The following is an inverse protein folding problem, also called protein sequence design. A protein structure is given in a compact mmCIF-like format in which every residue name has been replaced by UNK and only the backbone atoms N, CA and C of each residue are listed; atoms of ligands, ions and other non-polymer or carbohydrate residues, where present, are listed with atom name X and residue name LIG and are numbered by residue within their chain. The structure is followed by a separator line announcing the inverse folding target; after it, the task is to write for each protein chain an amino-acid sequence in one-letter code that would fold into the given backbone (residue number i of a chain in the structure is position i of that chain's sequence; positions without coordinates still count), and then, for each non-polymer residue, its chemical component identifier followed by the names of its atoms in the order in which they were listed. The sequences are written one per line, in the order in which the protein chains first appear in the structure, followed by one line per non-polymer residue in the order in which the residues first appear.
data_IF_203202991298
#
_entry.id   IF_203202991298
#
_cell.length_a   1.000
_cell.length_b   1.000
_cell.length_c   1.000
_cell.angle_alpha   90.00
_cell.angle_beta   90.00
_cell.angle_gamma   90.00
#
_symmetry.space_group_name_H-M   'P 1'
#
loop_
_entity.id
_entity.type
_entity.pdbx_description
1 polymer ?
#
# COMPACT_ATOMS: atom_id res chain seq x y z
N UNK A 1 4.42 -27.41 25.60
CA UNK A 1 6.01 -27.10 26.54
C UNK A 1 6.19 -27.91 27.83
N UNK A 2 5.59 -27.93 29.00
CA UNK A 2 6.23 -28.38 30.03
C UNK A 2 6.30 -30.16 29.92
N UNK A 3 6.23 -31.24 29.57
CA UNK A 3 6.32 -32.44 29.25
C UNK A 3 7.67 -32.38 28.87
N UNK A 4 8.50 -31.72 27.66
CA UNK A 4 9.74 -31.21 26.98
C UNK A 4 10.40 -31.12 28.54
N UNK A 5 10.27 -29.95 29.12
CA UNK A 5 11.16 -29.56 30.62
C UNK A 5 11.32 -30.91 31.20
N UNK A 6 10.03 -31.31 31.99
CA UNK A 6 10.31 -32.74 32.27
C UNK A 6 11.33 -33.49 31.68
N UNK A 7 11.21 -33.71 30.50
CA UNK A 7 11.54 -35.45 29.99
C UNK A 7 13.53 -34.63 29.93
N UNK A 8 13.92 -33.06 29.69
CA UNK A 8 14.66 -32.50 29.56
C UNK A 8 15.66 -32.74 30.93
N UNK A 9 15.10 -33.06 32.26
CA UNK A 9 15.51 -33.10 33.29
C UNK A 9 16.04 -34.56 33.77
N UNK A 10 15.37 -35.49 33.40
CA UNK A 10 15.27 -36.96 33.30
C UNK A 10 16.47 -37.91 32.04
N UNK A 11 17.29 -36.97 31.55
CA UNK A 11 18.16 -37.54 30.26
C UNK A 11 19.28 -38.04 30.80
N UNK A 12 19.56 -39.38 30.73
CA UNK A 12 20.96 -39.93 31.13
C UNK A 12 21.43 -39.24 29.72
N UNK A 13 22.99 -39.04 31.46
CA UNK A 13 24.72 -38.75 31.06
C UNK A 13 24.94 -39.41 29.72
N UNK A 14 24.32 -40.36 28.68
CA UNK A 14 24.76 -41.07 27.68
C UNK A 14 24.24 -40.28 26.43
N UNK A 15 23.46 -39.02 26.19
CA UNK A 15 22.55 -38.56 25.19
C UNK A 15 23.74 -38.10 24.27
N UNK A 16 24.74 -37.63 24.66
CA UNK A 16 25.95 -37.92 23.69
C UNK A 16 25.82 -35.94 23.24
N UNK A 17 24.81 -35.20 23.88
CA UNK A 17 24.67 -33.65 24.11
C UNK A 17 26.16 -33.49 25.32
N UNK A 18 26.24 -32.61 24.64
CA UNK A 18 27.63 -31.61 25.37
C UNK A 18 26.65 -30.78 26.76
N UNK A 19 27.10 -31.23 27.93
CA UNK A 19 26.57 -30.38 29.10
C UNK A 19 26.01 -28.91 29.02
N UNK A 20 26.88 -28.55 28.57
CA UNK A 20 26.65 -26.68 28.41
C UNK A 20 25.36 -26.65 27.19
N UNK A 21 25.34 -27.47 26.34
CA UNK A 21 24.16 -27.14 25.78
C UNK A 21 23.01 -27.31 25.97
N UNK A 22 22.62 -28.89 26.74
CA UNK A 22 21.66 -29.07 27.61
C UNK A 22 21.34 -27.79 28.67
N UNK A 23 22.29 -27.16 29.36
CA UNK A 23 21.94 -26.42 30.32
C UNK A 23 21.67 -24.65 29.34
N UNK A 24 21.61 -24.60 28.49
CA UNK A 24 21.68 -23.37 27.23
C UNK A 24 20.11 -23.33 27.09
N UNK A 25 19.92 -24.75 26.77
CA UNK A 25 18.27 -25.08 26.21
C UNK A 25 17.26 -25.31 27.46
N UNK A 26 17.66 -25.75 28.34
CA UNK A 26 17.57 -25.77 29.85
C UNK A 26 16.68 -24.26 30.17
N UNK A 27 17.95 -23.03 29.76
CA UNK A 27 18.11 -21.49 29.87
C UNK A 27 16.57 -21.00 28.81
N UNK A 28 16.63 -21.58 27.88
CA UNK A 28 15.56 -20.80 26.72
C UNK A 28 14.49 -21.41 27.32
N UNK A 29 14.42 -22.82 27.41
CA UNK A 29 12.81 -23.44 27.72
C UNK A 29 12.00 -22.77 29.42
N UNK A 30 12.96 -22.50 29.96
CA UNK A 30 12.66 -21.75 31.13
C UNK A 30 12.45 -20.10 30.93
N UNK A 31 12.88 -19.76 30.07
CA UNK A 31 12.95 -17.78 29.77
C UNK A 31 11.17 -17.98 29.91
N UNK A 32 10.79 -16.86 30.78
CA UNK A 32 9.45 -16.23 30.80
C UNK A 32 8.64 -16.20 29.32
N UNK A 33 9.73 -15.84 28.95
CA UNK A 33 9.00 -14.72 27.23
C UNK A 33 8.65 -16.14 26.25
N UNK A 34 9.70 -17.08 26.27
CA UNK A 34 9.62 -18.32 25.45
C UNK A 34 8.20 -19.42 26.60
N UNK A 35 7.88 -19.28 27.55
CA UNK A 35 7.02 -19.71 28.47
C UNK A 35 5.72 -19.00 27.82
N UNK A 36 5.84 -17.82 27.99
CA UNK A 36 4.85 -16.79 27.40
C UNK A 36 4.14 -17.54 26.39
N UNK A 37 5.03 -17.34 25.33
CA UNK A 37 4.93 -17.48 23.64
C UNK A 37 4.29 -18.84 23.48
N UNK A 38 4.67 -19.59 23.86
CA UNK A 38 4.37 -21.13 23.96
C UNK A 38 2.84 -21.28 24.23
N UNK A 39 2.42 -20.78 25.73
CA UNK A 39 0.98 -20.84 26.08
C UNK A 39 0.05 -20.05 25.59
N UNK A 40 0.99 -18.88 24.59
CA UNK A 40 0.23 -18.28 23.53
C UNK A 40 -0.18 -18.97 22.56
N UNK A 41 0.79 -19.60 22.29
CA UNK A 41 0.26 -20.36 20.78
C UNK A 41 -0.65 -21.32 20.90
N UNK A 42 -0.11 -22.28 22.07
CA UNK A 42 -1.26 -23.17 22.32
C UNK A 42 -2.55 -23.05 22.44
N UNK A 43 -2.63 -21.70 23.30
CA UNK A 43 -4.50 -20.83 23.24
C UNK A 43 -4.54 -20.49 21.66
N UNK A 44 -3.76 -20.20 20.72
CA UNK A 44 -4.18 -19.95 19.39
C UNK A 44 -4.38 -21.39 18.79
N UNK A 45 -4.06 -22.59 18.66
CA UNK A 45 -4.04 -23.58 18.11
C UNK A 45 -5.24 -24.23 18.41
N UNK A 46 -6.10 -24.05 19.88
CA UNK A 46 -7.18 -24.56 19.71
C UNK A 46 -8.41 -23.76 19.04
N UNK A 47 -8.18 -22.61 18.49
CA UNK A 47 -9.13 -21.82 17.88
C UNK A 47 -9.03 -22.06 16.15
N UNK A 48 -9.01 -23.45 15.58
CA UNK A 48 -9.01 -23.66 14.64
C UNK A 48 -10.64 -23.71 13.98
N UNK A 49 -10.12 -22.51 13.21
CA UNK A 49 -11.77 -22.46 12.49
C UNK A 49 -11.55 -22.97 11.05
N UNK A 50 -12.43 -23.75 10.73
CA UNK A 50 -12.47 -24.09 9.42
C UNK A 50 -13.74 -24.18 8.70
N UNK A 51 -13.18 -23.26 7.72
CA UNK A 51 -14.57 -23.00 6.85
C UNK A 51 -15.34 -24.54 6.42
N UNK A 52 -16.96 -23.71 6.53
CA UNK A 52 -17.81 -25.04 6.26
C UNK A 52 -18.12 -25.24 4.90
N UNK A 53 -17.32 -24.61 3.62
CA UNK A 53 -17.55 -25.12 2.58
C UNK A 53 -16.60 -23.31 1.84
N UNK A 54 -16.24 -23.93 0.34
CA UNK A 54 -15.39 -22.81 -0.18
C UNK A 54 -15.88 -22.38 -1.46
N UNK A 55 -17.16 -23.13 -1.87
CA UNK A 55 -17.60 -22.91 -3.09
C UNK A 55 -19.10 -22.26 -3.45
N UNK A 56 -19.00 -21.32 -2.18
CA UNK A 56 -20.26 -20.66 -2.27
C UNK A 56 -20.97 -19.61 -3.33
N UNK A 57 -19.90 -19.23 -4.01
CA UNK A 57 -20.56 -18.14 -4.95
C UNK A 57 -20.81 -18.94 -6.41
N UNK A 58 -20.50 -20.11 -6.76
CA UNK A 58 -20.90 -21.29 -7.31
C UNK A 58 -22.22 -21.70 -7.25
N UNK A 59 -22.18 -22.07 -6.14
CA UNK A 59 -23.46 -22.42 -5.45
C UNK A 59 -24.81 -21.18 -5.85
N UNK A 60 -24.41 -19.71 -5.46
CA UNK A 60 -25.56 -19.14 -5.86
C UNK A 60 -25.59 -18.78 -7.22
N UNK A 61 -24.36 -18.91 -8.12
CA UNK A 61 -24.86 -18.95 -9.67
C UNK A 61 -25.70 -20.04 -9.83
N UNK A 62 -25.32 -21.60 -9.49
CA UNK A 62 -26.46 -22.18 -9.79
C UNK A 62 -28.01 -21.73 -9.19
N UNK A 63 -28.04 -21.90 -7.82
CA UNK A 63 -29.27 -21.52 -7.48
C UNK A 63 -29.93 -20.08 -8.41
N UNK A 64 -29.23 -19.37 -8.63
CA UNK A 64 -29.78 -17.50 -9.74
C UNK A 64 -30.05 -18.62 -10.78
N UNK A 65 -29.43 -19.34 -11.61
CA UNK A 65 -29.85 -20.31 -12.79
C UNK A 65 -31.36 -20.66 -12.64
N UNK A 66 -31.61 -21.11 -11.83
CA UNK A 66 -32.81 -21.65 -11.35
C UNK A 66 -33.56 -20.93 -11.14
N UNK A 67 -33.69 -19.98 -10.17
CA UNK A 67 -35.09 -19.03 -9.68
C UNK A 67 -34.78 -18.08 -10.31
N UNK A 68 -34.21 -17.43 -11.54
CA UNK A 68 -34.23 -16.45 -12.34
C UNK A 68 -35.36 -16.53 -13.11
N UNK A 69 -35.83 -17.79 -14.39
CA UNK A 69 -36.90 -17.89 -14.62
C UNK A 69 -38.50 -17.52 -13.56
N UNK A 70 -38.30 -17.26 -12.89
CA UNK A 70 -39.87 -17.90 -11.86
C UNK A 70 -39.96 -15.98 -11.17
N UNK A 71 -39.26 -15.35 -11.06
CA UNK A 71 -38.63 -13.70 -11.27
C UNK A 71 -40.21 -13.09 -11.22
N UNK A 72 -40.99 -13.45 -12.58
CA UNK A 72 -42.05 -12.54 -12.71
C UNK A 72 -43.43 -13.21 -12.40
N UNK A 73 -43.36 -14.34 -11.82
CA UNK A 73 -43.98 -15.33 -10.86
C UNK A 73 -44.53 -15.21 -9.36
N UNK A 74 -43.55 -15.04 -8.51
CA UNK A 74 -42.84 -14.95 -6.95
C UNK A 74 -42.28 -13.30 -7.02
N UNK A 75 -42.59 -12.32 -6.38
CA UNK A 75 -42.26 -11.36 -5.79
C UNK A 75 -40.97 -11.51 -4.97
N UNK A 76 -41.23 -12.63 -3.98
CA UNK A 76 -40.35 -13.11 -2.73
C UNK A 76 -39.20 -13.51 -3.78
N UNK A 77 -39.13 -14.21 -4.90
CA UNK A 77 -38.18 -14.53 -5.55
C UNK A 77 -37.01 -13.62 -6.34
N UNK A 78 -38.03 -12.30 -6.92
CA UNK A 78 -37.34 -11.41 -7.42
C UNK A 78 -36.55 -10.36 -6.28
N UNK A 79 -37.36 -10.55 -5.10
CA UNK A 79 -36.42 -9.85 -3.98
C UNK A 79 -35.05 -10.74 -4.11
N UNK A 80 -34.93 -12.23 -3.40
CA UNK A 80 -34.26 -13.00 -3.67
C UNK A 80 -32.78 -12.62 -4.51
N UNK A 81 -33.32 -12.89 -6.02
CA UNK A 81 -32.74 -12.74 -7.20
C UNK A 81 -31.77 -11.24 -7.01
N UNK A 82 -32.19 -9.98 -6.61
CA UNK A 82 -31.83 -9.02 -6.46
C UNK A 82 -30.69 -8.94 -5.31
N UNK A 83 -31.02 -9.50 -4.07
CA UNK A 83 -30.34 -9.32 -2.78
C UNK A 83 -28.63 -10.69 -3.54
N UNK A 84 -29.22 -11.62 -4.13
CA UNK A 84 -27.95 -12.75 -4.68
C UNK A 84 -27.36 -11.83 -5.39
N UNK A 85 -27.44 -11.05 -6.38
CA UNK A 85 -26.81 -10.22 -7.09
C UNK A 85 -26.16 -9.05 -6.87
N UNK A 86 -26.23 -8.67 -5.96
CA UNK A 86 -25.92 -7.15 -5.65
C UNK A 86 -24.60 -7.59 -5.12
N UNK A 87 -23.36 -6.67 -6.06
CA UNK A 87 -22.13 -6.94 -6.41
C UNK A 87 -21.49 -6.90 -4.57
N UNK A 88 -21.96 -6.22 -3.25
CA UNK A 88 -21.45 -6.55 -2.18
C UNK A 88 -21.78 -7.62 -1.78
N UNK A 89 -22.86 -8.77 -1.77
CA UNK A 89 -23.21 -9.52 -1.18
C UNK A 89 -22.14 -10.92 -2.86
N UNK A 90 -22.31 -10.61 -3.62
CA UNK A 90 -20.99 -11.95 -4.45
C UNK A 90 -19.60 -11.31 -4.12
N UNK A 91 -19.72 -9.72 -3.56
CA UNK A 91 -17.41 -10.08 -3.17
C UNK A 91 -17.80 -10.38 -2.08
N UNK A 92 -18.62 -10.31 -0.98
CA UNK A 92 -18.55 -11.32 0.23
C UNK A 92 -18.57 -12.52 0.50
N UNK A 93 -18.93 -13.37 -0.78
CA UNK A 93 -19.05 -14.80 -1.08
C UNK A 93 -17.51 -14.96 -1.47
N UNK A 94 -17.38 -14.63 -2.71
CA UNK A 94 -15.68 -14.98 -3.26
C UNK A 94 -14.87 -14.17 -2.23
N UNK A 95 -14.86 -13.26 -1.13
CA UNK A 95 -13.67 -13.61 -0.34
C UNK A 95 -14.16 -14.05 0.83
N UNK A 96 -15.16 -14.06 1.04
CA UNK A 96 -15.53 -15.85 2.04
C UNK A 96 -14.79 -17.25 1.40
N UNK A 97 -14.92 -17.56 0.09
CA UNK A 97 -14.50 -18.77 -0.71
C UNK A 97 -12.81 -18.43 -0.75
N UNK A 98 -12.01 -17.59 -1.03
CA UNK A 98 -10.83 -17.75 -1.50
C UNK A 98 -10.07 -17.69 0.23
N UNK A 99 -10.84 -17.35 1.24
CA UNK A 99 -10.19 -17.19 2.79
C UNK A 99 -10.50 -18.72 3.05
N UNK A 100 -11.77 -19.72 2.84
CA UNK A 100 -11.95 -20.32 2.90
C UNK A 100 -10.70 -21.57 1.99
N UNK A 101 -10.89 -21.44 0.43
CA UNK A 101 -9.69 -22.45 0.28
C UNK A 101 -8.34 -22.15 0.29
N UNK A 102 -7.79 -21.06 0.86
CA UNK A 102 -6.61 -21.03 2.02
C UNK A 102 -5.67 -20.96 0.23
N UNK A 103 -6.17 -19.90 -0.77
CA UNK A 103 -5.91 -19.49 -1.53
C UNK A 103 -5.17 -17.87 -1.27
N UNK A 104 -4.09 -17.41 -0.49
CA UNK A 104 -3.60 -16.50 -0.16
C UNK A 104 -2.66 -16.24 -1.30
N UNK A 105 -2.93 -15.78 -2.17
CA UNK A 105 -2.56 -15.05 -2.84
C UNK A 105 -2.36 -13.73 -2.88
N UNK A 106 -1.56 -12.77 -3.36
CA UNK A 106 -1.76 -11.36 -2.74
C UNK A 106 -2.85 -11.03 -3.33
N UNK A 107 -3.47 -9.93 -2.15
CA UNK A 107 -5.09 -9.51 -2.61
C UNK A 107 -4.93 -8.80 -4.03
N UNK A 108 -5.95 -9.03 -4.87
CA UNK A 108 -5.74 -8.25 -6.10
C UNK A 108 -6.28 -7.10 -5.91
N UNK A 109 -5.48 -5.96 -6.30
CA UNK A 109 -5.22 -4.62 -6.65
C UNK A 109 -6.71 -4.39 -6.58
N UNK A 110 -7.49 -3.54 -5.81
CA UNK A 110 -8.08 -3.00 -5.37
C UNK A 110 -9.12 -2.45 -6.91
N UNK A 111 -10.77 -3.03 -6.65
CA UNK A 111 -11.30 -2.83 -7.84
C UNK A 111 -10.51 -1.51 -8.54
N UNK A 112 -10.29 -2.23 -9.61
CA UNK A 112 -10.10 -0.77 -10.98
C UNK A 112 -11.82 0.36 -10.99
N UNK A 113 -11.75 1.23 -10.84
CA UNK A 113 -12.64 2.25 -10.80
C UNK A 113 -12.72 2.23 -12.33
N UNK A 114 -14.02 1.56 -12.55
CA UNK A 114 -14.12 1.56 -14.09
C UNK A 114 -14.40 3.47 -14.79
N UNK A 115 -13.07 3.91 -15.06
CA UNK A 115 -13.34 4.97 -16.15
C UNK A 115 -13.84 4.59 -17.52
N UNK A 116 -15.19 5.23 -17.43
CA UNK A 116 -15.62 4.49 -18.52
C UNK A 116 -14.89 4.88 -19.75
N UNK A 117 -14.59 3.87 -20.76
CA UNK A 117 -14.59 4.27 -22.28
C UNK A 117 -13.86 5.25 -23.04
N UNK A 118 -12.17 5.21 -22.70
CA UNK A 118 -11.57 5.33 -24.04
C UNK A 118 -11.43 4.12 -24.89
N UNK A 119 -11.78 4.09 -25.95
CA UNK A 119 -11.78 3.50 -27.04
C UNK A 119 -10.30 2.90 -26.98
N UNK A 120 -10.03 1.75 -26.74
CA UNK A 120 -8.56 0.83 -27.41
C UNK A 120 -8.48 0.79 -28.70
N UNK A 121 -8.76 1.62 -29.68
CA UNK A 121 -7.85 1.83 -30.86
C UNK A 121 -5.91 2.17 -30.53
N UNK A 122 -6.05 0.69 -30.75
CA UNK A 122 -4.40 0.70 -30.94
C UNK A 122 -4.13 1.73 -32.17
N UNK A 123 -4.17 2.82 -31.75
CA UNK A 123 -3.29 3.74 -32.57
C UNK A 123 -1.65 3.08 -33.35
N UNK A 124 -1.51 3.22 -34.75
CA UNK A 124 -0.47 2.64 -35.14
C UNK A 124 1.04 2.79 -34.08
N UNK A 125 1.61 2.04 -34.19
CA UNK A 125 2.80 1.74 -33.35
C UNK A 125 3.75 3.43 -33.00
N UNK A 126 3.80 4.21 -35.08
CA UNK A 126 3.98 5.47 -34.98
C UNK A 126 3.43 6.38 -34.98
N UNK A 127 2.45 6.39 -34.56
CA UNK A 127 1.14 7.82 -34.65
C UNK A 127 2.16 9.13 -33.96
N UNK A 128 2.91 9.71 -34.52
CA UNK A 128 3.51 10.91 -34.05
C UNK A 128 2.25 12.00 -33.06
N UNK A 129 2.34 12.34 -32.24
CA UNK A 129 2.04 13.05 -31.27
C UNK A 129 2.51 14.92 -31.51
N UNK A 130 1.57 15.43 -31.30
CA UNK A 130 2.21 17.08 -31.78
C UNK A 130 1.78 17.74 -30.15
N UNK A 131 2.25 18.27 -29.13
CA UNK A 131 2.03 19.13 -27.78
C UNK A 131 2.37 20.66 -28.37
N UNK A 132 1.97 21.29 -27.68
CA UNK A 132 2.32 22.28 -27.24
C UNK A 132 2.44 22.84 -25.92
N UNK A 133 4.00 23.25 -25.36
CA UNK A 133 4.31 23.03 -24.14
C UNK A 133 4.15 24.69 -23.72
N UNK A 134 4.05 25.22 -22.53
CA UNK A 134 4.65 26.79 -22.37
C UNK A 134 6.13 26.92 -21.22
N UNK A 135 7.09 27.40 -21.79
CA UNK A 135 8.20 26.69 -20.76
C UNK A 135 8.74 28.69 -20.56
N UNK A 136 8.55 28.91 -19.01
CA UNK A 136 9.06 29.78 -18.64
C UNK A 136 10.67 30.16 -18.73
N UNK A 137 11.47 31.69 -19.11
CA UNK A 137 12.58 31.92 -18.87
C UNK A 137 13.28 31.05 -18.05
N UNK A 138 14.81 30.37 -18.26
CA UNK A 138 15.61 30.00 -17.46
C UNK A 138 14.88 28.58 -16.31
N UNK A 139 13.12 28.58 -16.91
CA UNK A 139 12.78 27.06 -15.88
C UNK A 139 13.29 25.67 -16.58
N UNK A 140 13.68 25.15 -15.97
CA UNK A 140 13.93 23.40 -16.48
C UNK A 140 12.20 22.59 -16.76
N UNK A 141 12.35 21.67 -18.26
CA UNK A 141 11.52 21.39 -18.01
C UNK A 141 11.10 20.29 -17.31
N UNK A 142 12.00 19.76 -16.05
CA UNK A 142 11.68 18.71 -14.82
C UNK A 142 11.56 17.59 -15.33
N UNK A 143 12.38 16.73 -16.56
CA UNK A 143 12.52 15.76 -16.81
C UNK A 143 13.93 15.31 -16.81
N UNK A 144 14.16 13.88 -17.34
CA UNK A 144 15.18 13.23 -17.58
C UNK A 144 15.25 12.34 -18.34
N UNK A 145 16.06 12.34 -19.51
CA UNK A 145 16.54 11.69 -20.41
C UNK A 145 17.24 10.24 -20.11
N UNK A 146 16.92 9.11 -20.90
CA UNK A 146 18.00 8.02 -21.34
C UNK A 146 17.97 7.69 -22.98
N UNK A 147 19.24 7.19 -23.25
CA UNK A 147 19.20 6.51 -24.98
C UNK A 147 19.01 5.22 -24.93
N UNK A 148 17.58 5.27 -25.48
CA UNK A 148 17.30 3.83 -26.06
C UNK A 148 16.88 3.67 -27.06
N UNK A 149 17.72 2.24 -27.83
CA UNK A 149 17.68 2.27 -29.63
C UNK A 149 17.93 3.45 -30.44
N UNK A 150 18.96 4.17 -30.22
CA UNK A 150 19.21 5.58 -30.67
C UNK A 150 17.90 6.84 -30.44
N UNK A 151 17.08 6.37 -29.42
CA UNK A 151 15.95 7.25 -29.13
C UNK A 151 16.35 7.73 -27.86
N UNK A 152 16.10 9.20 -27.54
CA UNK A 152 15.53 9.86 -26.41
C UNK A 152 14.43 9.81 -26.03
N UNK A 153 14.18 9.23 -24.87
CA UNK A 153 13.49 8.56 -23.84
C UNK A 153 13.43 8.87 -22.67
N UNK A 154 11.95 9.68 -22.17
CA UNK A 154 11.38 10.28 -21.16
C UNK A 154 11.81 8.79 -19.84
N UNK A 155 12.93 9.05 -19.67
CA UNK A 155 12.96 8.16 -18.14
C UNK A 155 12.61 8.79 -16.78
N UNK A 156 12.35 10.29 -16.21
CA UNK A 156 11.68 10.16 -15.32
C UNK A 156 11.10 11.77 -15.52
N UNK A 157 9.89 11.59 -14.46
CA UNK A 157 9.44 13.72 -14.85
C UNK A 157 9.25 14.22 -13.26
N UNK A 158 10.11 14.98 -13.37
CA UNK A 158 10.02 15.68 -11.36
C UNK A 158 8.70 15.86 -10.63
N UNK A 159 8.58 15.56 -9.99
CA UNK A 159 7.38 16.22 -9.48
C UNK A 159 7.48 17.45 -9.03
N UNK A 160 6.16 18.61 -9.19
CA UNK A 160 6.29 19.84 -8.96
C UNK A 160 6.94 20.60 -10.13
N UNK A 161 7.38 19.82 -11.56
CA UNK A 161 7.84 20.15 -12.08
C UNK A 161 7.36 20.95 -13.39
N UNK A 162 7.82 21.74 -14.57
CA UNK A 162 6.89 22.35 -15.53
C UNK A 162 6.31 21.09 -16.29
N UNK A 163 6.67 20.31 -16.49
CA UNK A 163 6.33 19.21 -17.26
C UNK A 163 4.83 18.39 -16.06
N UNK A 164 5.49 17.50 -15.17
CA UNK A 164 4.51 17.50 -14.17
C UNK A 164 3.16 18.71 -13.27
N UNK A 165 3.42 19.52 -14.05
CA UNK A 165 2.03 20.38 -13.69
C UNK A 165 1.28 20.56 -14.80
N UNK A 166 1.69 20.03 -16.20
CA UNK A 166 0.80 20.35 -17.61
C UNK A 166 0.51 18.98 -17.92
N UNK A 167 0.96 17.88 -17.51
CA UNK A 167 0.88 16.55 -17.83
C UNK A 167 0.61 16.10 -19.22
N UNK A 168 1.30 16.50 -19.97
CA UNK A 168 0.75 16.08 -21.24
C UNK A 168 1.79 15.46 -21.94
N UNK A 169 3.23 15.08 -21.75
CA UNK A 169 4.31 14.04 -21.49
C UNK A 169 4.25 13.23 -20.50
N UNK A 170 4.30 11.74 -20.93
CA UNK A 170 4.83 10.48 -19.91
C UNK A 170 6.30 10.10 -19.68
N UNK A 171 6.29 9.43 -18.83
CA UNK A 171 7.50 8.51 -18.88
C UNK A 171 7.15 7.71 -19.95
N UNK A 172 8.38 7.17 -20.37
CA UNK A 172 8.76 6.70 -21.94
C UNK A 172 8.56 7.20 -22.92
N UNK A 173 7.50 7.92 -22.85
CA UNK A 173 7.69 9.06 -24.15
C UNK A 173 9.14 9.15 -25.07
N UNK A 174 8.94 9.63 -26.40
CA UNK A 174 10.45 9.71 -27.39
C UNK A 174 9.96 11.27 -27.70
N UNK A 175 11.22 12.01 -27.59
CA UNK A 175 11.07 12.93 -28.41
C UNK A 175 11.79 13.12 -29.63
N UNK A 176 11.28 13.55 -30.58
CA UNK A 176 11.61 13.04 -31.69
C UNK A 176 11.85 14.87 -32.60
N UNK A 177 11.05 15.79 -31.89
CA UNK A 177 11.31 16.83 -32.47
C UNK A 177 11.12 17.74 -31.68
N UNK A 178 11.98 19.48 -31.58
CA UNK A 178 11.58 20.56 -31.32
C UNK A 178 11.69 21.53 -31.84
N UNK A 179 10.65 22.31 -32.03
CA UNK A 179 10.49 24.11 -32.65
C UNK A 179 10.97 23.37 -34.16
N UNK A 180 10.40 22.18 -34.73
CA UNK A 180 10.49 21.74 -35.88
C UNK A 180 12.20 21.36 -36.12
N UNK A 181 13.28 21.61 -34.90
CA UNK A 181 14.32 21.17 -34.91
C UNK A 181 14.18 19.37 -34.61
N UNK A 182 14.91 18.49 -35.71
CA UNK A 182 14.84 17.10 -34.85
C UNK A 182 15.93 16.81 -34.13
N UNK A 183 15.02 15.79 -33.18
CA UNK A 183 16.38 15.59 -32.21
C UNK A 183 17.01 14.58 -32.22
N UNK A 184 18.53 14.69 -32.20
CA UNK A 184 19.60 13.75 -32.00
C UNK A 184 19.48 12.72 -30.77
N UNK A 185 20.55 11.62 -30.82
CA UNK A 185 20.59 10.74 -29.82
C UNK A 185 21.18 11.25 -28.20
N UNK A 186 21.87 12.55 -28.56
CA UNK A 186 22.56 13.04 -27.21
C UNK A 186 21.93 14.00 -26.45
N UNK A 187 21.37 13.46 -24.90
CA UNK A 187 20.66 14.07 -24.16
C UNK A 187 21.53 15.44 -23.90
N UNK A 188 22.53 15.85 -23.71
CA UNK A 188 22.99 17.04 -23.55
C UNK A 188 22.87 17.98 -24.63
N UNK A 189 22.78 18.04 -25.88
CA UNK A 189 22.50 19.13 -26.96
C UNK A 189 20.91 19.20 -26.55
N UNK A 190 19.95 17.88 -26.46
CA UNK A 190 18.47 18.56 -26.08
C UNK A 190 18.50 19.42 -25.05
N UNK A 191 18.86 19.25 -24.18
CA UNK A 191 19.44 20.21 -22.88
C UNK A 191 19.72 21.69 -23.14
N UNK A 192 20.48 21.95 -23.77
CA UNK A 192 21.04 22.98 -24.31
C UNK A 192 20.16 23.71 -25.40
N UNK A 193 19.50 22.56 -26.27
CA UNK A 193 18.60 23.63 -26.80
C UNK A 193 17.56 23.70 -26.20
N UNK A 194 16.90 22.81 -25.31
CA UNK A 194 15.84 23.43 -24.46
C UNK A 194 16.24 24.79 -23.50
N UNK A 195 16.93 24.77 -23.46
CA UNK A 195 17.74 25.82 -22.04
C UNK A 195 17.64 27.39 -22.50
N UNK A 196 17.84 27.32 -23.55
CA UNK A 196 17.97 28.63 -24.94
C UNK A 196 16.71 28.81 -24.84
N UNK A 197 15.60 27.79 -24.94
CA UNK A 197 14.04 28.23 -25.24
C UNK A 197 13.02 28.90 -24.56
N UNK A 198 12.01 30.14 -24.60
CA UNK A 198 11.34 30.25 -23.35
C UNK A 198 10.10 30.57 -24.58
N UNK A 199 9.06 30.55 -24.04
CA UNK A 199 7.43 31.16 -24.43
C UNK A 199 6.80 29.72 -24.99
N UNK A 200 6.43 29.39 -26.18
CA UNK A 200 5.35 28.46 -27.13
C UNK A 200 6.63 27.57 -27.45
N UNK A 201 6.27 26.10 -26.65
CA UNK A 201 7.55 25.21 -27.60
C UNK A 201 6.82 24.15 -27.97
N UNK A 202 7.04 23.50 -29.50
CA UNK A 202 5.73 22.78 -30.06
C UNK A 202 7.02 21.46 -30.10
N UNK A 203 6.63 20.20 -29.38
CA UNK A 203 7.17 18.90 -29.40
C UNK A 203 6.83 17.94 -30.44
N UNK A 204 7.67 17.25 -31.15
CA UNK A 204 6.76 16.19 -31.76
C UNK A 204 7.12 15.21 -30.85
N UNK A 205 6.47 14.01 -30.57
CA UNK A 205 6.63 12.58 -30.04
C UNK A 205 6.06 11.94 -30.52
N UNK A 206 6.93 10.13 -30.06
CA UNK A 206 6.25 9.43 -30.29
C UNK A 206 5.52 8.81 -28.72
N UNK A 207 4.21 9.08 -28.25
CA UNK A 207 3.76 8.49 -27.42
C UNK A 207 4.36 6.81 -26.50
N UNK A 208 4.52 6.80 -25.74
CA UNK A 208 4.42 5.10 -25.20
C UNK A 208 3.11 5.11 -25.01
N UNK A 209 3.40 4.08 -25.81
CA UNK A 209 1.66 2.95 -25.50
C UNK A 209 2.08 2.17 -24.39
N UNK A 210 3.19 2.37 -23.67
CA UNK A 210 2.86 1.30 -22.63
C UNK A 210 2.44 1.68 -21.90
N UNK A 211 1.30 1.04 -21.03
CA UNK A 211 0.39 1.19 -19.36
C UNK A 211 1.27 1.90 -18.81
N UNK A 212 1.82 3.43 -18.64
CA UNK A 212 2.29 4.06 -16.95
C UNK A 212 1.31 3.11 -16.27
N UNK A 213 1.87 2.55 -15.50
CA UNK A 213 1.71 1.79 -14.06
C UNK A 213 1.71 3.47 -13.17
N UNK A 214 0.30 3.86 -13.75
CA UNK A 214 0.39 5.18 -12.52
C UNK A 214 0.87 5.09 -11.24
N UNK A 215 1.88 5.82 -11.03
CA UNK A 215 2.26 5.26 -9.66
C UNK A 215 1.22 5.56 -8.90
N UNK A 216 0.93 4.20 -8.35
CA UNK A 216 0.25 4.02 -7.25
C UNK A 216 -0.34 4.73 -6.01
N UNK A 217 -1.47 5.88 -6.55
CA UNK A 217 -1.44 6.95 -5.28
C UNK A 217 -1.72 6.64 -4.29
N UNK A 218 -1.38 6.47 -3.35
CA UNK A 218 -1.83 6.58 -1.97
C UNK A 218 -1.69 7.55 -0.98
N UNK A 219 -3.19 7.18 -0.82
CA UNK A 219 -3.80 8.62 -0.06
C UNK A 219 -4.02 7.79 1.82
N UNK A 220 -3.62 8.55 2.35
CA UNK A 220 -4.01 8.30 4.29
C UNK A 220 -5.35 9.59 4.99
N UNK A 221 -5.31 8.31 5.88
CA UNK A 221 -6.55 9.30 6.71
C UNK A 221 -5.99 9.22 8.09
N UNK A 222 -5.47 10.42 8.30
CA UNK A 222 -5.35 11.07 9.78
C UNK A 222 -6.23 10.65 10.83
N UNK A 223 -5.82 9.99 11.83
CA UNK A 223 -6.23 9.32 12.83
C UNK A 223 -6.23 10.03 14.37
N UNK A 224 -4.73 10.39 14.28
CA UNK A 224 -4.77 11.70 15.29
C UNK A 224 -3.99 12.85 14.93
N UNK A 225 -3.90 14.01 15.62
CA UNK A 225 -3.62 15.21 15.34
C UNK A 225 -1.78 14.81 15.24
N UNK A 226 -1.35 15.83 14.21
CA UNK A 226 0.26 16.14 14.42
C UNK A 226 0.69 17.08 14.55
N UNK A 227 1.58 17.94 15.46
CA UNK A 227 2.29 18.78 15.25
C UNK A 227 3.98 19.02 15.03
N UNK A 228 4.56 18.99 14.53
CA UNK A 228 5.83 18.82 14.25
C UNK A 228 6.75 19.71 15.28
N UNK A 229 6.35 20.84 15.60
CA UNK A 229 7.05 21.76 16.59
C UNK A 229 7.16 20.62 17.82
N UNK A 230 6.22 20.14 18.42
CA UNK A 230 5.83 19.53 19.55
C UNK A 230 6.47 18.39 19.31
N UNK A 231 7.20 17.69 18.40
CA UNK A 231 8.08 16.70 17.91
C UNK A 231 9.65 16.82 18.36
N UNK A 232 10.36 15.99 19.48
CA UNK A 232 11.66 16.07 19.61
C UNK A 232 12.11 14.81 18.93
N UNK A 233 11.86 13.93 18.18
CA UNK A 233 12.44 13.37 17.35
C UNK A 233 12.38 13.43 15.63
N UNK A 234 11.50 14.39 14.88
CA UNK A 234 11.30 14.98 14.00
C UNK A 234 13.31 15.47 13.38
N UNK A 235 13.60 15.41 11.84
CA UNK A 235 14.99 15.93 11.73
C UNK A 235 14.81 17.23 11.46
N UNK A 236 13.98 17.80 10.94
CA UNK A 236 13.81 18.94 10.89
C UNK A 236 12.41 19.50 11.20
N UNK A 237 12.00 20.24 11.99
CA UNK A 237 10.91 20.83 12.56
C UNK A 237 10.17 21.37 11.41
N UNK A 238 10.70 22.42 10.76
CA UNK A 238 10.58 23.46 9.84
C UNK A 238 9.85 22.71 8.02
N UNK A 239 10.69 21.32 8.24
CA UNK A 239 10.13 20.34 6.99
C UNK A 239 9.04 19.70 7.82
N UNK A 240 8.33 19.57 8.58
CA UNK A 240 7.34 18.77 9.07
C UNK A 240 6.39 19.28 8.62
N UNK A 241 5.33 18.01 7.97
CA UNK A 241 3.88 18.71 7.54
C UNK A 241 2.89 18.05 8.90
N UNK A 242 2.35 19.78 9.69
CA UNK A 242 1.43 19.51 10.28
C UNK A 242 0.19 18.86 9.82
N UNK A 243 -0.68 18.39 10.80
CA UNK A 243 -1.95 17.62 9.98
C UNK A 243 -2.85 17.63 11.16
N UNK A 244 -4.28 17.67 10.99
CA UNK A 244 -5.46 17.43 11.97
C UNK A 244 -5.91 15.75 11.51
N UNK A 245 -6.34 15.21 12.88
CA UNK A 245 -7.14 14.06 12.87
C UNK A 245 -8.26 14.49 11.86
N UNK A 246 -8.68 13.27 10.98
CA UNK A 246 -9.19 13.12 9.53
C UNK A 246 -9.40 13.92 8.46
N UNK A 247 -7.93 14.75 8.33
CA UNK A 247 -7.43 15.19 6.86
C UNK A 247 -6.79 13.53 6.26
N UNK A 248 -7.45 14.26 5.24
CA UNK A 248 -6.55 13.15 4.17
C UNK A 248 -5.01 13.27 3.91
N UNK A 249 -4.19 12.81 3.62
CA UNK A 249 -2.82 13.34 2.89
C UNK A 249 -2.41 12.54 1.47
N UNK A 250 -1.96 12.66 0.77
CA UNK A 250 -1.05 12.17 -0.76
C UNK A 250 0.27 11.67 -0.02
N UNK A 251 0.21 10.53 -0.06
CA UNK A 251 1.60 10.09 0.34
C UNK A 251 2.82 10.06 -0.89
N UNK A 252 3.73 10.47 -0.76
CA UNK A 252 4.80 11.33 -1.75
C UNK A 252 5.92 10.29 -1.91
N UNK A 253 6.64 10.04 -0.63
CA UNK A 253 7.58 9.08 -0.60
C UNK A 253 7.51 8.19 1.00
N UNK A 254 7.80 6.95 0.83
CA UNK A 254 8.11 5.72 2.16
C UNK A 254 9.24 5.19 1.94
N UNK A 255 9.91 5.16 1.63
CA UNK A 255 11.59 5.42 1.72
C UNK A 255 12.14 4.99 3.14
N UNK A 256 11.72 5.90 3.95
CA UNK A 256 12.55 5.95 5.29
C UNK A 256 11.30 5.57 6.06
N UNK A 257 11.89 4.45 6.89
CA UNK A 257 10.90 3.59 7.66
C UNK A 257 10.26 4.78 9.04
N UNK A 258 10.65 5.76 9.38
CA UNK A 258 10.30 6.67 10.57
C UNK A 258 9.48 7.94 9.91
N UNK A 259 10.38 8.27 8.68
CA UNK A 259 9.21 9.90 8.13
C UNK A 259 9.47 9.73 6.82
N UNK A 260 7.77 9.59 6.58
CA UNK A 260 7.41 9.72 5.42
C UNK A 260 7.45 10.99 4.95
N UNK A 261 7.17 11.08 3.63
CA UNK A 261 7.11 12.52 2.83
C UNK A 261 5.62 12.31 2.66
N UNK A 262 4.74 13.55 2.64
CA UNK A 262 3.52 13.72 2.18
C UNK A 262 2.98 14.98 2.02
N UNK A 263 2.05 15.36 0.66
CA UNK A 263 1.41 16.46 0.96
C UNK A 263 -0.48 16.45 1.42
N UNK A 264 -0.73 17.83 1.54
CA UNK A 264 -2.42 18.03 1.47
C UNK A 264 -2.70 17.86 -0.30
N UNK A 265 -3.48 17.19 -0.30
CA UNK A 265 -4.30 16.87 -1.50
C UNK A 265 -5.19 18.41 -2.15
N UNK A 266 -5.42 19.18 -1.21
CA UNK A 266 -6.68 19.97 -1.22
C UNK A 266 -5.13 21.74 -1.51
N UNK A 267 -3.92 21.74 -1.14
CA UNK A 267 -3.40 22.86 -1.15
C UNK A 267 -2.09 22.97 -2.48
N UNK A 268 -1.85 21.91 -2.85
CA UNK A 268 -0.91 22.28 -3.59
C UNK A 268 0.04 22.01 -3.68
N UNK A 269 0.73 22.07 -2.24
CA UNK A 269 1.82 22.53 -1.31
C UNK A 269 2.98 21.19 -1.84
N UNK A 270 3.97 21.75 -1.06
CA UNK A 270 5.59 21.38 -1.20
C UNK A 270 5.58 19.89 -0.21
N UNK A 271 5.63 18.98 -0.64
CA UNK A 271 5.60 17.65 0.63
C UNK A 271 6.59 18.40 1.58
N UNK A 272 6.18 17.77 2.61
CA UNK A 272 6.58 17.57 4.03
C UNK A 272 6.47 16.54 4.87
N UNK A 273 7.27 16.21 5.75
CA UNK A 273 7.37 15.12 6.93
C UNK A 273 6.37 14.65 7.87
N UNK A 274 6.09 13.45 7.76
CA UNK A 274 5.03 12.88 8.28
C UNK A 274 5.62 11.72 9.34
N UNK A 275 5.21 11.60 10.18
CA UNK A 275 5.75 10.56 11.32
C UNK A 275 5.03 8.88 10.50
N UNK A 276 5.99 8.05 10.00
CA UNK A 276 5.23 6.69 9.70
C UNK A 276 4.27 5.65 10.60
N UNK A 277 3.81 4.96 9.90
CA UNK A 277 3.15 4.00 10.92
C UNK A 277 4.01 3.44 12.33
N UNK A 278 4.55 3.29 11.12
CA UNK A 278 6.05 1.82 12.17
C UNK A 278 6.43 3.08 13.14
N UNK A 279 7.03 4.28 12.75
CA UNK A 279 7.43 5.09 14.09
C UNK A 279 6.19 5.05 15.20
N UNK A 280 4.97 5.83 14.44
CA UNK A 280 3.86 5.79 15.82
C UNK A 280 3.61 4.95 16.32
N UNK A 281 3.68 3.39 15.90
CA UNK A 281 3.23 1.86 16.58
C UNK A 281 4.73 1.96 17.25
N UNK A 282 6.20 2.13 17.29
CA UNK A 282 6.76 2.26 18.26
C UNK A 282 6.78 3.23 19.50
N UNK A 283 6.12 4.46 19.13
CA UNK A 283 6.05 5.36 20.08
C UNK A 283 4.94 4.79 21.16
N UNK A 284 3.99 4.31 20.48
CA UNK A 284 2.82 3.27 21.20
C UNK A 284 3.42 2.40 22.18
N UNK A 285 4.19 1.68 21.60
CA UNK A 285 4.60 0.00 22.47
C UNK A 285 5.84 0.41 23.41
N UNK A 286 6.31 2.01 23.36
CA UNK A 286 7.86 2.43 24.16
C UNK A 286 6.53 3.33 25.30
N UNK A 287 5.43 4.05 25.10
CA UNK A 287 4.53 4.39 26.37
C UNK A 287 4.23 3.61 27.54
N UNK A 288 4.58 3.73 28.59
CA UNK A 288 4.22 2.63 29.29
C UNK A 288 2.88 3.12 29.56
N UNK A 289 1.93 2.03 29.58
CA UNK A 289 0.31 2.06 29.72
C UNK A 289 0.86 2.78 30.89
N UNK A 290 0.65 4.14 31.89
CA UNK A 290 0.15 4.54 32.76
C UNK A 290 -1.42 3.66 33.31
N UNK A 291 -1.12 2.81 34.38
CA UNK A 291 -2.46 1.85 35.17
C UNK A 291 -3.01 3.18 36.22
N UNK A 292 -3.82 3.89 34.89
CA UNK A 292 -4.99 4.63 35.51
C UNK A 292 -6.02 4.20 36.17
N UNK A 293 -5.86 3.82 37.02
CA UNK A 293 -6.23 3.11 38.26
C UNK A 293 -7.65 4.54 38.75
N UNK A 294 -8.18 4.36 37.62
CA UNK A 294 -10.17 4.82 38.30
C UNK A 294 -10.90 4.53 37.31
N UNK A 295 -11.18 3.68 37.22
CA UNK A 295 -12.74 2.90 36.87
C UNK A 295 -13.13 1.42 36.80
N UNK A 296 -14.50 1.59 38.07
CA UNK A 296 -14.97 0.41 38.23
C UNK A 296 -15.51 -0.27 36.97
N UNK A 297 -14.78 -1.34 36.36
CA UNK A 297 -15.68 -2.52 35.24
C UNK A 297 -15.44 -3.69 35.88
N UNK A 298 -16.82 -4.35 36.21
CA UNK A 298 -16.99 -5.55 36.98
C UNK A 298 -17.03 -6.68 36.26
N UNK A 299 -16.63 -7.79 37.34
CA UNK A 299 -16.23 -9.25 37.10
C UNK A 299 -14.83 -9.16 37.18
N UNK A 300 -14.49 -10.65 38.33
CA UNK A 300 -14.89 -11.66 38.56
C UNK A 300 -14.41 -11.88 39.97
N UNK A 301 -15.31 -12.17 40.83
CA UNK A 301 -15.00 -12.74 42.22
C UNK A 301 -14.29 -14.05 42.43
N UNK A 302 -13.74 -14.06 43.77
CA UNK A 302 -13.02 -15.05 44.63
C UNK A 302 -11.56 -14.92 44.77
N UNK A 303 -10.93 -15.00 45.87
CA UNK A 303 -11.34 -15.61 47.00
C UNK A 303 -10.24 -15.24 47.96
N UNK A 304 -10.41 -14.60 49.83
CA UNK A 304 -9.31 -14.55 50.47
C UNK A 304 -9.29 -15.83 51.18
N UNK A 305 -7.96 -16.65 51.27
CA UNK A 305 -7.62 -17.89 52.00
C UNK A 305 -7.19 -16.51 53.51
N UNK A 306 -7.75 -17.49 54.76
CA UNK A 306 -7.27 -17.08 56.22
C UNK A 306 -5.91 -17.53 55.87
N UNK A 307 -5.32 -17.12 56.92
CA UNK A 307 -4.47 -18.00 58.23
C UNK A 307 -4.38 -16.69 59.52
#
# INVERSE_FOLDING_TARGET
MQQVLENLTELPSSTGAEEIDLIFLKGIMENPIVKSLAKAHERLEDSKLEAVSDNNLELVNEILEDITPLINVDENVAELVGILKEPHFQSLLEAHDIVASKCYDSPPSSPEMNNSSINNQLLPVDAIRILGIHKRAGEPLGVTFRVENNDLVIARILHGGMIDRQGLLHVGDIIKEVNGHEVGNNPKELQELLKNISGSVTLKILPSYRDTITPQQVFVKCHFDYNPYNDNLIPCKEAGLKFSKGEILQIVNREDPNWWQASHVKEGGSAGLIPSQFLEEKRKAFVRRDWDNSGPFCGTISSKKKK
#
